data_IF_133616835727
#
_entry.id   IF_133616835727
#
_cell.length_a   1.000
_cell.length_b   1.000
_cell.length_c   1.000
_cell.angle_alpha   90.00
_cell.angle_beta   90.00
_cell.angle_gamma   90.00
#
_symmetry.space_group_name_H-M   'P 1'
#
loop_
_entity.id
_entity.type
_entity.pdbx_description
1 polymer ?
#
# COMPACT_ATOMS: atom_id res chain seq x y z
N UNK A 1 9.83 -7.22 -21.12
CA UNK A 1 10.74 -7.20 -19.81
C UNK A 1 10.54 -8.70 -19.07
N UNK A 2 11.23 -9.04 -18.74
CA UNK A 2 11.84 -10.31 -17.83
C UNK A 2 11.25 -10.01 -17.00
N UNK A 3 10.87 -10.98 -15.43
CA UNK A 3 10.73 -10.99 -14.43
C UNK A 3 11.55 -10.01 -14.02
N UNK A 4 13.13 -11.04 -14.41
CA UNK A 4 14.60 -10.26 -13.75
C UNK A 4 14.83 -8.55 -13.96
N UNK A 5 14.17 -8.25 -14.99
CA UNK A 5 14.61 -6.82 -15.53
C UNK A 5 13.32 -5.94 -14.86
N UNK A 6 12.47 -6.33 -15.02
CA UNK A 6 11.43 -5.79 -14.07
C UNK A 6 11.70 -5.49 -12.43
N UNK A 7 12.16 -6.40 -11.73
CA UNK A 7 12.47 -6.49 -10.40
C UNK A 7 13.98 -5.55 -10.27
N UNK A 8 14.66 -5.43 -11.15
CA UNK A 8 15.79 -4.46 -11.23
C UNK A 8 15.95 -3.31 -11.62
N UNK A 9 14.16 -2.79 -12.54
CA UNK A 9 14.17 -1.78 -12.85
C UNK A 9 13.58 -1.04 -11.44
N UNK A 10 12.60 -2.05 -10.78
CA UNK A 10 12.04 -1.54 -9.35
C UNK A 10 13.62 -1.09 -8.27
N UNK A 11 14.01 -1.72 -8.37
CA UNK A 11 15.17 -2.10 -7.18
C UNK A 11 16.06 -0.49 -7.89
N UNK A 12 16.80 -0.08 -9.23
CA UNK A 12 17.18 0.90 -9.60
C UNK A 12 16.47 2.11 -9.05
N UNK A 13 15.26 2.12 -9.36
CA UNK A 13 14.40 3.84 -8.53
C UNK A 13 14.39 3.53 -6.74
N UNK A 14 14.73 2.61 -5.90
CA UNK A 14 15.40 2.42 -5.21
C UNK A 14 16.26 2.55 -4.54
N UNK A 15 17.39 2.37 -4.95
CA UNK A 15 18.79 1.98 -4.70
C UNK A 15 19.25 3.98 -5.19
N UNK A 16 18.33 4.56 -6.08
CA UNK A 16 19.02 5.94 -6.72
C UNK A 16 18.42 7.27 -6.03
N UNK A 17 17.20 6.52 -4.83
CA UNK A 17 16.27 7.31 -4.35
C UNK A 17 15.68 8.38 -5.39
N UNK A 18 14.65 7.54 -6.52
CA UNK A 18 13.94 8.40 -7.50
C UNK A 18 13.55 9.48 -6.92
N UNK A 19 12.84 10.50 -7.71
CA UNK A 19 11.84 11.31 -7.33
C UNK A 19 10.51 10.87 -6.99
N UNK A 20 9.43 11.48 -6.64
CA UNK A 20 7.97 11.25 -6.63
C UNK A 20 7.72 11.15 -8.12
N UNK A 21 7.89 12.55 -8.74
CA UNK A 21 7.62 12.23 -10.21
C UNK A 21 7.94 11.16 -11.20
N UNK A 22 9.54 10.85 -11.26
CA UNK A 22 10.05 9.32 -11.71
C UNK A 22 8.70 8.08 -11.55
N UNK A 23 8.84 8.20 -10.07
CA UNK A 23 8.11 6.94 -9.94
C UNK A 23 6.86 6.89 -10.32
N UNK A 24 6.11 8.15 -10.42
CA UNK A 24 4.80 8.22 -11.01
C UNK A 24 4.34 8.30 -12.51
N UNK A 25 5.22 8.64 -13.47
CA UNK A 25 6.26 8.41 -14.85
C UNK A 25 6.08 7.14 -14.89
N UNK A 26 6.74 6.27 -14.08
CA UNK A 26 7.54 5.09 -14.16
C UNK A 26 5.67 4.06 -14.24
N UNK A 27 5.01 4.49 -13.52
CA UNK A 27 3.71 3.92 -13.04
C UNK A 27 2.78 3.93 -14.35
N UNK A 28 3.04 4.97 -14.88
CA UNK A 28 2.44 5.20 -16.26
C UNK A 28 2.51 4.34 -17.29
N UNK A 29 4.24 4.83 -17.44
CA UNK A 29 4.64 4.18 -18.57
C UNK A 29 4.50 2.58 -18.70
N UNK A 30 4.88 2.02 -17.05
CA UNK A 30 4.85 0.52 -16.99
C UNK A 30 3.59 -0.49 -15.82
N UNK A 31 2.24 0.00 -16.41
CA UNK A 31 0.97 -0.19 -15.19
C UNK A 31 0.90 -1.63 -15.12
N UNK A 32 1.49 -2.39 -16.08
CA UNK A 32 1.21 -3.64 -15.85
C UNK A 32 2.48 -4.71 -15.37
N UNK A 33 3.70 -4.01 -15.21
CA UNK A 33 4.41 -4.63 -14.97
C UNK A 33 4.45 -5.11 -13.31
N UNK A 34 3.79 -6.49 -13.54
CA UNK A 34 3.52 -7.19 -12.22
C UNK A 34 4.55 -7.04 -10.97
N UNK A 35 6.28 -7.38 -11.57
CA UNK A 35 7.02 -8.10 -10.90
C UNK A 35 7.91 -6.36 -10.28
N UNK A 36 7.90 -5.48 -11.13
CA UNK A 36 8.25 -3.98 -10.71
C UNK A 36 7.76 -3.21 -9.45
N UNK A 37 6.25 -3.47 -9.84
CA UNK A 37 5.27 -3.25 -8.73
C UNK A 37 5.06 -4.46 -7.14
N UNK A 38 5.26 -4.80 -7.78
CA UNK A 38 5.31 -6.28 -6.47
C UNK A 38 6.35 -5.99 -5.72
N UNK A 39 7.94 -5.82 -6.25
CA UNK A 39 9.11 -5.42 -5.81
C UNK A 39 8.97 -3.73 -4.66
N UNK A 40 8.49 -2.89 -5.58
CA UNK A 40 8.23 -1.63 -5.03
C UNK A 40 7.06 -1.60 -3.97
N UNK A 41 6.24 -2.52 -3.87
CA UNK A 41 5.09 -2.24 -2.78
C UNK A 41 5.81 -3.10 -1.70
N UNK A 42 7.13 -3.69 -1.56
CA UNK A 42 7.23 -4.15 -0.19
C UNK A 42 8.49 -3.43 0.26
N UNK A 43 8.58 -2.25 -0.44
CA UNK A 43 9.54 -1.37 0.06
C UNK A 43 9.53 -0.05 0.64
N UNK A 44 9.90 0.42 2.08
CA UNK A 44 9.15 1.50 2.80
C UNK A 44 10.44 2.73 2.25
N UNK A 45 11.06 2.54 1.14
CA UNK A 45 11.62 3.70 0.48
C UNK A 45 10.70 3.87 -1.08
N UNK A 46 10.06 3.32 -1.06
CA UNK A 46 8.97 3.84 -1.97
C UNK A 46 7.65 5.06 -1.38
N UNK A 47 7.55 5.77 -2.35
CA UNK A 47 6.75 7.17 -1.70
C UNK A 47 5.48 6.27 -1.24
N UNK A 48 4.81 6.79 -0.20
CA UNK A 48 3.33 6.84 0.19
C UNK A 48 2.06 7.28 -1.00
N UNK A 49 2.79 7.95 -1.73
CA UNK A 49 1.80 8.64 -2.60
C UNK A 49 1.39 6.85 -4.08
N UNK A 50 2.77 6.65 -4.03
CA UNK A 50 3.16 5.60 -4.85
C UNK A 50 2.24 4.12 -4.58
N UNK A 51 2.70 4.15 -3.21
CA UNK A 51 1.81 2.46 -2.74
C UNK A 51 0.55 2.72 -2.64
N UNK A 52 -0.32 4.26 -2.30
CA UNK A 52 -1.59 4.35 -2.72
C UNK A 52 -2.58 3.82 -4.27
N UNK A 53 -1.10 4.29 -4.98
CA UNK A 53 -1.62 3.92 -6.33
C UNK A 53 -1.44 2.02 -6.78
N UNK A 54 -0.80 1.69 -6.16
CA UNK A 54 -0.66 0.61 -5.89
C UNK A 54 -1.63 -0.50 -5.15
N UNK A 55 -2.25 -0.12 -4.81
CA UNK A 55 -3.63 -0.09 -4.14
C UNK A 55 -4.63 -1.23 -5.24
N UNK A 56 -4.31 -0.16 -6.33
CA UNK A 56 -5.68 -0.27 -7.06
C UNK A 56 -4.75 -1.03 -8.42
N UNK A 57 -4.16 -0.95 -8.24
CA UNK A 57 -2.93 -2.37 -9.31
C UNK A 57 -3.71 -3.70 -9.12
N UNK A 58 -4.15 -4.51 -10.79
CA UNK A 58 -4.80 -5.34 -11.14
C UNK A 58 -4.79 -6.70 -10.32
N UNK A 59 -3.17 -6.74 -10.37
CA UNK A 59 -2.77 -8.35 -9.63
C UNK A 59 -2.44 -7.93 -8.37
N UNK A 60 -3.44 -9.01 -7.64
CA UNK A 60 -3.44 -9.06 -6.56
C UNK A 60 -2.62 -9.25 -5.28
N UNK A 61 -1.18 -9.60 -5.64
CA UNK A 61 -0.14 -9.15 -4.73
C UNK A 61 0.12 -8.26 -4.65
N UNK A 62 0.44 -7.36 -5.83
CA UNK A 62 1.00 -5.70 -5.48
C UNK A 62 -0.09 -5.19 -4.49
N UNK A 63 -1.37 -4.97 -4.38
CA UNK A 63 -2.25 -4.16 -3.62
C UNK A 63 -2.07 -4.81 -2.22
N UNK A 64 -2.09 -6.05 -1.93
CA UNK A 64 -1.59 -6.59 -0.84
C UNK A 64 -0.20 -5.95 0.28
N UNK A 65 0.87 -5.97 -0.60
CA UNK A 65 2.09 -5.72 -0.40
C UNK A 65 1.71 -4.04 -0.05
N UNK A 66 1.39 -3.62 -1.17
CA UNK A 66 1.83 -2.01 -0.94
C UNK A 66 0.34 -1.84 0.43
N UNK A 67 -0.30 -2.53 0.61
CA UNK A 67 -1.73 -2.17 1.98
C UNK A 67 -0.85 -2.55 3.68
N UNK A 68 -0.07 -3.40 3.64
CA UNK A 68 1.34 -3.49 4.56
C UNK A 68 1.93 -2.89 4.75
N UNK A 69 2.82 -2.58 3.73
CA UNK A 69 3.95 -1.36 3.30
C UNK A 69 3.36 -0.08 4.10
N UNK A 70 2.44 0.47 3.16
CA UNK A 70 1.59 1.65 3.67
C UNK A 70 1.52 2.19 5.19
N UNK A 71 0.43 0.91 5.88
CA UNK A 71 0.21 0.55 6.99
C UNK A 71 1.06 1.35 8.38
N UNK A 72 2.55 0.53 7.80
CA UNK A 72 3.74 0.43 8.37
C UNK A 72 4.66 1.82 8.30
N UNK A 73 4.13 2.41 7.03
CA UNK A 73 5.10 3.26 6.16
C UNK A 73 5.75 4.43 6.65
N UNK A 74 6.97 4.75 7.26
CA UNK A 74 7.02 6.12 8.29
C UNK A 74 6.23 7.06 8.03
N UNK A 75 6.77 7.72 6.94
CA UNK A 75 6.23 9.01 6.31
C UNK A 75 4.93 9.17 5.72
N UNK A 76 4.00 7.51 6.02
CA UNK A 76 2.71 8.16 5.88
C UNK A 76 1.54 8.96 6.51
N UNK A 77 0.93 10.02 6.02
CA UNK A 77 -0.23 10.93 6.77
C UNK A 77 -1.42 10.32 6.41
N UNK A 78 -2.21 11.17 7.10
CA UNK A 78 -3.38 10.24 7.41
C UNK A 78 -4.21 10.36 6.07
N UNK A 79 -4.15 11.14 5.20
CA UNK A 79 -4.47 11.02 4.13
C UNK A 79 -4.16 9.85 3.05
N UNK A 80 -3.21 9.35 3.35
CA UNK A 80 -2.49 8.07 2.54
C UNK A 80 -2.66 6.97 3.79
N UNK A 81 -3.49 7.05 4.83
CA UNK A 81 -3.72 5.73 5.99
C UNK A 81 -5.33 5.94 5.73
N UNK A 82 -5.89 7.00 5.19
CA UNK A 82 -7.84 6.80 5.02
C UNK A 82 -7.30 6.35 3.08
N UNK A 83 -7.14 6.53 2.42
CA UNK A 83 -6.73 6.00 1.22
C UNK A 83 -6.81 4.62 1.45
N UNK A 84 -5.84 4.28 2.27
CA UNK A 84 -5.39 3.10 2.47
C UNK A 84 -6.85 1.72 3.08
N UNK A 85 -7.38 3.01 3.90
CA UNK A 85 -8.51 2.35 4.90
C UNK A 85 -9.99 2.04 4.14
N UNK A 86 -10.36 3.18 3.35
CA UNK A 86 -11.44 3.12 2.17
C UNK A 86 -11.18 1.85 1.24
N UNK A 87 -9.75 1.90 0.82
CA UNK A 87 -10.03 1.06 -0.44
C UNK A 87 -9.91 -0.51 0.32
N UNK A 88 -9.47 -0.79 1.69
CA UNK A 88 -9.34 -2.11 2.73
C UNK A 88 -10.41 -2.33 3.30
N UNK A 89 -11.15 -1.90 4.00
CA UNK A 89 -12.06 -1.85 4.71
C UNK A 89 -13.71 -1.17 4.35
N UNK A 90 -13.82 -0.75 3.57
CA UNK A 90 -14.54 0.39 2.76
C UNK A 90 -15.02 -0.18 1.17
N UNK A 91 -14.16 -0.58 0.67
CA UNK A 91 -14.25 -0.97 -0.80
C UNK A 91 -15.41 -2.29 -0.91
N UNK A 92 -15.28 -2.60 -1.76
CA UNK A 92 -15.92 -4.36 -2.66
C UNK A 92 -14.66 -5.01 -2.94
N UNK A 93 -13.29 -3.93 -2.70
CA UNK A 93 -12.42 -5.26 -3.78
C UNK A 93 -12.26 -6.29 -2.68
N UNK A 94 -12.16 -7.49 -3.01
CA UNK A 94 -11.95 -8.63 -1.86
C UNK A 94 -10.33 -8.63 -1.65
N UNK A 95 -10.26 -8.49 -0.19
CA UNK A 95 -9.07 -8.63 0.43
C UNK A 95 -9.28 -9.95 1.62
N UNK A 96 -7.98 -10.63 1.74
CA UNK A 96 -8.12 -11.76 2.71
C UNK A 96 -8.53 -11.22 4.63
N UNK A 97 -8.81 -12.13 4.64
CA UNK A 97 -9.35 -11.53 6.38
C UNK A 97 -8.01 -11.62 7.02
N UNK A 98 -7.06 -12.66 6.86
CA UNK A 98 -5.30 -12.55 7.23
C UNK A 98 -4.92 -11.19 7.03
N UNK A 99 -4.99 -10.74 5.94
CA UNK A 99 -4.61 -9.56 5.59
C UNK A 99 -4.91 -8.49 6.61
N UNK A 100 -6.72 -8.03 6.36
CA UNK A 100 -7.43 -7.11 6.65
C UNK A 100 -6.89 -7.30 8.82
N UNK A 101 -6.97 -8.68 9.63
CA UNK A 101 -6.92 -8.64 10.69
C UNK A 101 -5.66 -8.23 11.06
N UNK A 102 -4.33 -8.32 10.12
CA UNK A 102 -3.13 -7.99 10.31
C UNK A 102 -2.78 -6.29 9.79
N UNK A 103 -3.99 -5.41 9.21
CA UNK A 103 -3.52 -4.09 8.81
C UNK A 103 -4.76 -3.55 9.75
N UNK A 104 -5.36 -3.97 10.76
CA UNK A 104 -6.16 -3.59 11.73
C UNK A 104 -4.94 -3.61 12.69
N UNK A 105 -4.22 -4.86 13.01
CA UNK A 105 -3.75 -4.54 14.05
C UNK A 105 -2.35 -3.07 14.28
N UNK A 106 -1.98 -3.37 12.68
CA UNK A 106 -0.70 -1.92 12.28
C UNK A 106 -1.78 -0.94 12.80
N UNK A 107 -2.93 -0.53 12.37
CA UNK A 107 -3.67 0.89 12.41
C UNK A 107 -4.10 1.11 13.65
N UNK A 108 -4.18 0.23 14.61
CA UNK A 108 -4.75 0.47 15.77
C UNK A 108 -3.23 1.03 16.79
N UNK A 109 -2.35 0.53 16.46
CA UNK A 109 -0.80 0.89 16.90
C UNK A 109 -0.49 2.29 16.41
N UNK A 110 -1.06 2.73 15.21
CA UNK A 110 -0.89 4.14 14.41
C UNK A 110 -1.78 5.01 15.22
N UNK A 111 -2.89 4.53 15.06
CA UNK A 111 -3.94 5.71 16.15
C UNK A 111 -3.87 6.29 17.19
N UNK A 112 -3.33 5.11 18.02
CA UNK A 112 -2.78 5.20 19.30
C UNK A 112 -4.12 6.11 20.35
N UNK A 113 -3.57 7.26 21.13
CA UNK A 113 -4.70 7.91 21.37
C UNK A 113 -5.81 8.78 20.36
N UNK A 114 -4.83 9.13 19.25
CA UNK A 114 -5.35 10.49 18.34
C UNK A 114 -6.71 10.24 17.80
N UNK A 115 -6.77 8.65 17.90
CA UNK A 115 -8.13 8.08 16.99
C UNK A 115 -8.65 9.13 15.81
N UNK A 116 -7.67 9.32 14.87
CA UNK A 116 -7.97 9.70 13.79
C UNK A 116 -9.76 9.00 12.85
N UNK A 117 -10.24 10.09 12.00
CA UNK A 117 -11.24 9.98 11.11
C UNK A 117 -11.26 8.63 11.03
N UNK A 118 -9.91 8.16 10.06
CA UNK A 118 -10.07 6.73 9.69
C UNK A 118 -10.19 5.68 10.30
N UNK A 119 -9.65 5.65 11.29
CA UNK A 119 -9.56 4.61 12.29
C UNK A 119 -11.22 4.00 12.69
N UNK A 120 -12.52 5.04 12.56
CA UNK A 120 -13.66 4.33 12.28
C UNK A 120 -13.72 3.03 11.66
N UNK A 121 -13.96 3.24 10.25
CA UNK A 121 -13.73 2.24 9.80
C UNK A 121 -12.74 0.90 10.24
N UNK A 122 -12.03 1.12 10.96
CA UNK A 122 -10.96 -0.33 11.73
C UNK A 122 -11.68 -0.98 12.87
N UNK A 123 -12.49 0.23 13.52
CA UNK A 123 -13.24 -0.18 14.34
C UNK A 123 -14.80 -1.23 14.42
N UNK A 124 -15.14 -0.24 13.08
CA UNK A 124 -16.03 -1.22 12.51
C UNK A 124 -16.00 -2.58 12.08
N UNK A 125 -14.97 -2.66 11.45
CA UNK A 125 -14.31 -4.02 11.00
C UNK A 125 -14.08 -4.91 12.01
N UNK A 126 -13.56 -4.77 13.09
CA UNK A 126 -13.16 -5.34 14.28
C UNK A 126 -14.48 -5.81 15.11
N UNK A 127 -15.62 -4.33 15.40
CA UNK A 127 -16.96 -5.21 15.72
C UNK A 127 -17.74 -6.13 14.90
N UNK A 128 -17.63 -6.08 13.53
CA UNK A 128 -18.10 -7.20 12.76
C UNK A 128 -17.61 -8.80 12.98
N UNK A 129 -16.79 -8.54 13.70
CA UNK A 129 -15.75 -10.22 13.94
C UNK A 129 -16.44 -10.48 15.20
N UNK A 130 -17.42 -9.88 15.80
CA UNK A 130 -17.98 -10.14 17.02
C UNK A 130 -19.34 -11.07 17.04
#
# INVERSE_FOLDING_TARGET
MTYKEQERFAEDLLERGASLEEWLKALEDYPYSPYTWLRAAKDSRTPPEVLVRLLAHPWHLVPEEAAKTLAGHPEATDEHLAALVNQVFASKKPFTSSLKDTLAATLRQRAGDKNPEWFKEVLLYDLSKL
#
